data_IF_965068430846
#
_entry.id   IF_965068430846
#
_cell.length_a   1.000
_cell.length_b   1.000
_cell.length_c   1.000
_cell.angle_alpha   90.00
_cell.angle_beta   90.00
_cell.angle_gamma   90.00
#
_symmetry.space_group_name_H-M   'P 1'
#
loop_
_entity.id
_entity.type
_entity.pdbx_description
1 polymer ?
#
# COMPACT_ATOMS: atom_id res chain seq x y z
N UNK A 1 -29.40 -20.74 5.32
CA UNK A 1 -29.78 -20.97 3.69
C UNK A 1 -30.64 -20.33 3.52
N UNK A 2 -30.63 -19.05 2.61
CA UNK A 2 -31.70 -18.52 2.31
C UNK A 2 -32.10 -18.99 0.31
N UNK A 3 -33.02 -19.31 0.32
CA UNK A 3 -33.28 -20.13 -1.25
C UNK A 3 -34.07 -18.64 -2.20
N UNK A 4 -33.85 -18.06 -2.88
CA UNK A 4 -33.59 -17.58 -4.10
C UNK A 4 -34.69 -18.26 -5.25
N UNK A 5 -35.63 -17.76 -5.84
CA UNK A 5 -37.11 -18.25 -7.12
C UNK A 5 -36.79 -17.37 -8.00
N UNK A 6 -36.27 -17.80 -9.11
CA UNK A 6 -36.47 -17.03 -10.04
C UNK A 6 -37.67 -17.69 -11.37
N UNK A 7 -38.56 -17.21 -11.29
CA UNK A 7 -39.96 -17.78 -11.86
C UNK A 7 -39.73 -17.32 -13.61
N UNK A 8 -39.65 -18.29 -14.45
CA UNK A 8 -39.79 -17.38 -16.39
C UNK A 8 -40.96 -16.50 -15.88
N UNK A 9 -40.94 -15.15 -16.31
CA UNK A 9 -41.61 -14.16 -16.57
C UNK A 9 -42.19 -13.54 -15.38
N UNK A 10 -41.22 -13.32 -14.15
CA UNK A 10 -41.48 -12.54 -13.71
C UNK A 10 -40.15 -11.78 -13.49
N UNK A 11 -40.49 -10.12 -13.18
CA UNK A 11 -39.13 -9.40 -12.95
C UNK A 11 -38.29 -9.08 -11.49
N UNK A 12 -38.73 -9.84 -10.92
CA UNK A 12 -38.19 -10.13 -9.27
C UNK A 12 -38.27 -11.52 -9.19
N UNK A 13 -37.09 -11.35 -7.88
CA UNK A 13 -36.18 -12.82 -7.03
C UNK A 13 -37.39 -12.73 -5.94
N UNK A 14 -37.96 -14.09 -5.89
CA UNK A 14 -38.55 -14.11 -4.86
C UNK A 14 -37.73 -14.80 -3.64
N UNK A 15 -37.98 -14.14 -2.37
CA UNK A 15 -36.68 -14.64 -1.48
C UNK A 15 -37.65 -14.85 -0.12
N UNK A 16 -36.92 -15.75 0.58
CA UNK A 16 -37.96 -16.12 2.02
C UNK A 16 -38.48 -17.42 2.06
N UNK A 17 -38.09 -18.47 1.22
CA UNK A 17 -38.28 -19.82 1.17
C UNK A 17 -37.92 -20.56 1.98
N UNK A 18 -38.81 -21.65 3.03
CA UNK A 18 -37.53 -22.42 3.63
C UNK A 18 -37.41 -23.77 2.90
N UNK A 19 -36.40 -24.59 3.65
CA UNK A 19 -36.34 -26.12 2.58
C UNK A 19 -37.01 -27.13 2.47
N UNK A 20 -38.47 -27.15 3.24
CA UNK A 20 -39.53 -27.64 3.16
C UNK A 20 -40.20 -27.19 2.04
N UNK A 21 -40.19 -26.08 1.24
CA UNK A 21 -41.03 -25.97 0.18
C UNK A 21 -40.17 -26.13 -1.23
N UNK A 22 -38.54 -26.61 -1.33
CA UNK A 22 -38.22 -27.08 -2.70
C UNK A 22 -38.63 -27.71 -3.06
N UNK A 23 -39.65 -29.15 -2.47
CA UNK A 23 -40.16 -29.94 -3.45
C UNK A 23 -40.96 -29.04 -4.32
N UNK A 24 -42.03 -28.53 -3.92
CA UNK A 24 -43.05 -28.01 -4.38
C UNK A 24 -42.49 -26.83 -5.42
N UNK A 25 -41.31 -25.95 -5.09
CA UNK A 25 -40.82 -24.92 -6.10
C UNK A 25 -39.48 -26.10 -7.38
N UNK A 26 -38.90 -27.32 -7.00
CA UNK A 26 -38.52 -27.60 -8.33
C UNK A 26 -39.27 -28.82 -8.83
N UNK A 27 -40.65 -28.99 -8.42
CA UNK A 27 -41.72 -29.56 -9.16
C UNK A 27 -41.90 -28.90 -10.47
N UNK A 28 -41.76 -27.53 -10.75
CA UNK A 28 -41.73 -26.47 -11.35
C UNK A 28 -40.92 -26.22 -12.31
N UNK A 29 -40.49 -26.96 -13.56
CA UNK A 29 -39.77 -26.67 -14.57
C UNK A 29 -39.19 -25.27 -14.91
N UNK A 30 -40.06 -24.52 -14.56
CA UNK A 30 -39.76 -23.04 -14.97
C UNK A 30 -39.57 -22.39 -13.99
N UNK A 31 -39.01 -22.71 -12.82
CA UNK A 31 -38.36 -22.26 -11.96
C UNK A 31 -37.05 -22.23 -11.78
N UNK A 32 -35.97 -21.53 -11.34
CA UNK A 32 -34.79 -21.39 -11.66
C UNK A 32 -34.51 -21.04 -9.89
N UNK A 33 -34.32 -22.36 -9.27
CA UNK A 33 -34.11 -21.89 -7.50
C UNK A 33 -32.39 -21.94 -7.10
N UNK A 34 -31.96 -20.55 -6.91
CA UNK A 34 -30.65 -20.90 -6.27
C UNK A 34 -30.86 -20.63 -5.00
N UNK A 35 -29.73 -21.55 -4.47
CA UNK A 35 -29.72 -21.82 -2.78
C UNK A 35 -28.20 -21.17 -2.75
N UNK A 36 -28.25 -19.95 -1.37
CA UNK A 36 -27.02 -19.21 -0.66
C UNK A 36 -26.91 -20.24 -0.25
N UNK A 37 -25.85 -21.39 -0.56
CA UNK A 37 -25.39 -22.38 0.67
C UNK A 37 -24.35 -21.44 1.53
N UNK A 38 -24.44 -21.62 2.65
CA UNK A 38 -23.56 -21.43 3.76
C UNK A 38 -22.03 -22.06 3.44
N UNK A 39 -20.89 -20.91 3.87
CA UNK A 39 -20.05 -20.90 3.90
C UNK A 39 -19.21 -22.81 3.74
N UNK A 40 -18.74 -22.77 3.02
CA UNK A 40 -18.01 -24.65 2.41
C UNK A 40 -17.47 -24.92 3.70
N UNK A 41 -16.64 -24.42 4.72
CA UNK A 41 -16.41 -24.78 5.97
C UNK A 41 -17.95 -25.32 6.79
N UNK A 42 -18.94 -24.39 6.67
CA UNK A 42 -20.17 -24.91 7.66
C UNK A 42 -20.98 -25.67 6.92
N UNK A 43 -20.56 -25.84 5.79
CA UNK A 43 -21.43 -27.24 4.89
C UNK A 43 -20.92 -28.24 5.25
N UNK A 44 -19.31 -28.48 4.68
CA UNK A 44 -18.35 -29.69 5.66
C UNK A 44 -18.36 -29.69 7.45
N UNK A 45 -18.61 -28.97 7.82
CA UNK A 45 -19.03 -29.37 9.42
C UNK A 45 -19.68 -29.86 9.99
N UNK A 46 -21.23 -29.56 9.02
CA UNK A 46 -22.37 -30.07 9.18
C UNK A 46 -21.93 -31.93 8.47
N UNK A 47 -21.71 -32.10 7.86
CA UNK A 47 -21.25 -33.50 7.45
C UNK A 47 -20.39 -34.42 8.03
N UNK A 48 -19.49 -33.67 8.59
CA UNK A 48 -18.47 -34.16 9.53
C UNK A 48 -19.43 -34.39 11.13
N UNK A 49 -20.25 -33.96 11.42
CA UNK A 49 -21.60 -34.26 12.70
C UNK A 49 -22.31 -34.69 12.46
N UNK A 50 -22.47 -35.64 11.13
CA UNK A 50 -23.46 -36.87 10.79
C UNK A 50 -25.17 -36.24 11.01
N UNK A 51 -25.26 -35.08 10.64
CA UNK A 51 -26.60 -33.93 9.85
C UNK A 51 -27.33 -34.70 8.93
N UNK A 52 -26.62 -35.43 8.66
CA UNK A 52 -27.07 -36.10 7.08
C UNK A 52 -27.42 -37.35 7.34
N UNK A 53 -28.77 -37.96 7.85
CA UNK A 53 -28.82 -39.55 7.53
C UNK A 53 -28.83 -40.40 6.39
N UNK A 54 -28.23 -40.13 5.69
CA UNK A 54 -27.31 -40.49 4.36
C UNK A 54 -26.22 -40.63 4.11
N UNK A 55 -25.33 -40.32 4.91
CA UNK A 55 -24.16 -40.49 5.08
C UNK A 55 -23.88 -41.48 5.98
N UNK A 56 -23.14 -42.42 5.18
CA UNK A 56 -22.50 -43.85 6.40
C UNK A 56 -21.64 -43.56 7.36
N UNK A 57 -21.83 -43.39 8.94
CA UNK A 57 -20.81 -43.20 9.82
C UNK A 57 -19.39 -43.15 9.72
N UNK A 58 -19.16 -44.57 8.84
CA UNK A 58 -17.69 -45.01 8.68
C UNK A 58 -16.92 -43.80 8.09
N UNK A 59 -17.40 -43.00 7.61
CA UNK A 59 -17.36 -42.22 6.26
C UNK A 59 -17.08 -40.34 6.91
N UNK A 60 -17.85 -40.28 8.36
CA UNK A 60 -17.49 -39.07 8.85
C UNK A 60 -16.08 -38.50 9.10
N UNK A 61 -15.30 -39.77 9.45
CA UNK A 61 -13.65 -39.00 9.91
C UNK A 61 -13.04 -38.87 8.73
N UNK A 62 -13.36 -38.82 7.33
CA UNK A 62 -12.76 -38.38 6.25
C UNK A 62 -13.19 -37.20 5.67
N UNK A 63 -14.53 -36.88 6.20
CA UNK A 63 -15.30 -35.23 6.33
C UNK A 63 -14.65 -34.50 7.27
N UNK A 64 -14.09 -34.85 8.63
CA UNK A 64 -13.59 -34.26 9.31
C UNK A 64 -12.59 -33.60 9.28
N UNK A 65 -11.42 -34.88 7.75
CA UNK A 65 -10.33 -34.39 7.95
C UNK A 65 -10.21 -33.47 6.57
N UNK A 66 -11.02 -33.49 5.62
CA UNK A 66 -11.40 -32.28 4.65
C UNK A 66 -11.91 -31.25 5.33
N UNK A 67 -12.31 -31.33 6.27
CA UNK A 67 -12.97 -29.99 7.22
C UNK A 67 -11.63 -29.17 7.45
N UNK A 68 -11.15 -30.02 8.24
CA UNK A 68 -9.83 -29.28 8.91
C UNK A 68 -8.84 -28.84 8.49
N UNK A 69 -8.27 -29.63 6.94
CA UNK A 69 -7.54 -28.90 5.81
C UNK A 69 -8.53 -27.50 5.37
N UNK A 70 -9.88 -27.23 5.04
CA UNK A 70 -10.30 -26.40 4.32
C UNK A 70 -9.97 -25.54 5.52
N UNK A 71 -10.32 -25.66 7.11
CA UNK A 71 -10.12 -24.25 8.19
C UNK A 71 -8.75 -23.95 7.93
N UNK A 72 -7.53 -24.77 8.22
CA UNK A 72 -6.31 -24.68 8.18
C UNK A 72 -5.92 -23.70 6.49
N UNK A 73 -6.45 -24.00 5.66
CA UNK A 73 -6.19 -23.23 4.29
C UNK A 73 -7.11 -21.87 4.10
N UNK A 74 -8.21 -21.55 5.00
CA UNK A 74 -8.43 -20.38 5.40
C UNK A 74 -7.89 -19.39 5.62
N UNK A 75 -7.34 -20.35 7.10
CA UNK A 75 -6.41 -19.59 8.39
C UNK A 75 -5.34 -18.92 7.51
N UNK A 76 -4.56 -19.49 6.50
CA UNK A 76 -3.65 -19.81 5.87
C UNK A 76 -3.58 -18.25 4.50
N UNK A 77 -4.51 -18.50 4.10
CA UNK A 77 -5.19 -17.07 3.61
C UNK A 77 -5.65 -16.02 3.76
N UNK A 78 -6.25 -15.74 4.78
CA UNK A 78 -6.32 -14.60 5.83
C UNK A 78 -4.94 -14.32 6.04
N UNK A 79 -4.28 -15.30 6.52
CA UNK A 79 -2.73 -14.52 6.80
C UNK A 79 -2.31 -13.96 5.90
N UNK A 80 -2.09 -14.98 4.87
CA UNK A 80 -1.43 -14.40 3.81
C UNK A 80 -2.00 -13.04 2.92
N UNK A 81 -3.39 -12.37 3.17
CA UNK A 81 -3.98 -11.40 2.67
C UNK A 81 -3.10 -10.06 3.61
N UNK A 82 -3.17 -10.24 4.71
CA UNK A 82 -2.52 -9.45 6.07
C UNK A 82 -0.95 -9.34 5.28
N UNK A 83 -0.14 -10.15 5.26
CA UNK A 83 1.17 -10.06 4.65
C UNK A 83 1.40 -9.09 3.41
N UNK A 84 0.58 -9.73 2.73
CA UNK A 84 0.15 -8.69 1.31
C UNK A 84 -0.11 -7.55 1.42
N UNK A 85 -0.95 -7.25 2.07
CA UNK A 85 -1.29 -5.95 2.92
C UNK A 85 -0.62 -5.15 3.59
N UNK A 86 0.41 -5.96 4.38
CA UNK A 86 1.70 -4.99 5.40
C UNK A 86 2.95 -5.02 4.78
N UNK A 87 2.41 -5.58 3.21
CA UNK A 87 3.56 -5.34 2.48
C UNK A 87 3.64 -4.29 1.20
N UNK A 88 2.00 -3.98 0.88
CA UNK A 88 2.07 -2.90 0.00
C UNK A 88 2.00 -1.70 1.10
N UNK A 89 1.77 -1.48 2.21
CA UNK A 89 1.91 -0.30 3.43
C UNK A 89 3.70 -0.08 3.27
N UNK A 90 4.41 -1.17 2.79
CA UNK A 90 5.76 -0.44 3.45
C UNK A 90 6.55 -0.50 2.08
N UNK A 91 5.98 -0.87 0.77
CA UNK A 91 5.93 -0.56 -0.52
C UNK A 91 5.43 0.88 -0.87
N UNK A 92 4.85 1.57 -0.08
CA UNK A 92 3.63 2.57 -0.52
C UNK A 92 5.18 3.77 0.11
N UNK A 93 5.62 3.23 1.95
CA UNK A 93 6.32 3.97 2.86
C UNK A 93 7.76 4.49 1.87
N UNK A 94 8.42 3.33 1.27
CA UNK A 94 9.50 2.97 0.64
C UNK A 94 9.56 4.24 -0.37
N UNK A 95 7.98 4.08 -1.14
CA UNK A 95 7.66 5.06 -2.58
C UNK A 95 8.25 6.74 -1.48
N UNK A 96 7.26 6.89 -1.16
CA UNK A 96 7.09 7.73 -0.52
C UNK A 96 8.68 8.84 0.04
N UNK A 97 9.11 7.88 0.86
CA UNK A 97 10.87 7.93 0.88
C UNK A 97 11.41 8.70 0.34
N UNK A 98 11.70 8.00 -0.61
CA UNK A 98 12.47 8.43 -1.94
C UNK A 98 11.88 9.03 -3.21
N UNK A 99 10.71 9.34 -3.14
CA UNK A 99 10.27 10.79 -3.44
C UNK A 99 10.38 11.50 -2.73
N UNK A 100 10.29 12.00 -1.47
CA UNK A 100 10.89 12.74 -0.09
C UNK A 100 12.35 13.01 -0.72
N UNK A 101 13.40 12.54 -0.72
CA UNK A 101 14.69 11.99 -1.05
C UNK A 101 14.87 12.83 -2.40
N UNK A 102 14.10 12.72 -3.57
CA UNK A 102 14.77 14.08 -4.67
C UNK A 102 13.68 15.11 -4.38
N UNK A 103 12.89 15.13 -4.20
CA UNK A 103 12.18 16.74 -3.47
C UNK A 103 13.35 17.15 -2.27
N UNK A 104 14.34 16.83 -1.68
CA UNK A 104 15.59 17.46 -0.70
C UNK A 104 16.18 18.05 -1.47
N UNK A 105 16.94 16.43 -2.96
CA UNK A 105 17.51 16.95 -3.90
C UNK A 105 17.46 18.33 -4.61
N UNK A 106 16.27 18.10 -4.96
CA UNK A 106 15.65 19.31 -6.15
C UNK A 106 15.67 21.13 -4.80
N UNK A 107 15.42 20.85 -3.28
CA UNK A 107 14.78 22.01 -3.10
C UNK A 107 16.28 22.31 -2.35
N UNK A 108 17.71 21.81 -2.05
CA UNK A 108 18.67 22.22 -1.90
C UNK A 108 19.36 22.63 -3.48
N UNK A 109 19.39 21.99 -4.71
CA UNK A 109 19.35 22.65 -5.58
C UNK A 109 19.20 24.19 -6.11
N UNK A 110 17.40 24.41 -5.78
CA UNK A 110 16.99 25.42 -6.33
C UNK A 110 17.42 26.58 -5.48
N UNK A 111 17.42 26.27 -3.76
CA UNK A 111 17.85 27.17 -2.82
C UNK A 111 19.52 27.72 -2.91
N UNK A 112 19.98 26.85 -3.37
CA UNK A 112 21.55 27.48 -3.72
C UNK A 112 21.15 28.33 -4.99
N UNK A 113 20.74 27.93 -6.07
CA UNK A 113 20.33 28.66 -7.68
C UNK A 113 19.47 30.07 -7.01
N UNK A 114 18.78 29.93 -6.54
CA UNK A 114 18.14 30.98 -6.40
C UNK A 114 18.63 32.77 -5.86
N UNK A 115 19.51 31.89 -4.72
CA UNK A 115 19.89 33.66 -4.74
C UNK A 115 21.51 33.81 -5.58
N UNK A 116 21.66 32.83 -6.07
CA UNK A 116 22.64 33.27 -7.08
C UNK A 116 22.23 33.45 -8.40
N UNK A 117 21.10 33.00 -8.86
CA UNK A 117 20.70 34.10 -10.26
C UNK A 117 20.01 35.31 -9.57
N UNK A 118 19.67 35.62 -8.24
CA UNK A 118 19.58 37.15 -8.29
C UNK A 118 20.88 37.87 -8.36
N UNK A 119 21.87 37.71 -7.71
CA UNK A 119 22.70 38.09 -7.86
C UNK A 119 22.98 38.30 -9.22
N UNK A 120 23.81 37.34 -10.02
CA UNK A 120 23.42 37.38 -11.26
C UNK A 120 22.65 38.35 -12.18
N UNK A 121 21.32 38.10 -11.80
CA UNK A 121 20.44 38.94 -12.00
C UNK A 121 20.35 40.25 -12.31
N UNK A 122 20.42 40.83 -11.10
CA UNK A 122 20.96 42.35 -10.57
C UNK A 122 22.05 42.96 -11.32
N UNK A 123 23.30 42.36 -11.36
CA UNK A 123 24.52 42.20 -11.87
C UNK A 123 24.25 41.93 -14.05
N UNK A 124 23.61 41.58 -14.30
CA UNK A 124 23.13 41.49 -15.73
C UNK A 124 21.85 42.65 -16.41
N UNK A 125 21.57 43.32 -15.28
CA UNK A 125 20.92 44.71 -15.17
C UNK A 125 21.51 45.62 -16.03
N UNK A 126 21.45 46.83 -17.10
CA UNK A 126 22.21 47.91 -17.49
C UNK A 126 21.74 49.13 -16.58
N UNK A 127 22.35 49.22 -15.16
CA UNK A 127 22.40 50.34 -14.22
C UNK A 127 23.01 51.13 -15.20
N UNK A 128 23.03 52.21 -15.23
CA UNK A 128 24.17 53.54 -15.22
C UNK A 128 24.29 53.84 -14.24
N UNK A 129 24.30 53.59 -12.66
CA UNK A 129 24.90 54.19 -11.46
C UNK A 129 25.23 52.98 -10.80
N UNK A 130 25.79 51.82 -10.57
CA UNK A 130 25.78 50.95 -10.01
C UNK A 130 27.45 51.78 -9.34
N UNK A 131 27.15 51.70 -7.65
CA UNK A 131 28.47 52.52 -7.22
C UNK A 131 29.36 51.54 -7.17
N UNK A 132 29.20 50.63 -7.21
CA UNK A 132 30.35 49.27 -6.78
C UNK A 132 30.62 48.69 -8.36
N UNK A 133 30.20 49.37 -9.25
CA UNK A 133 31.15 48.86 -10.65
C UNK A 133 32.11 49.84 -10.70
N UNK A 134 32.14 51.19 -10.46
CA UNK A 134 33.38 52.07 -10.12
C UNK A 134 34.97 51.43 -9.65
N UNK A 135 34.41 50.76 -8.71
CA UNK A 135 35.87 49.89 -7.82
C UNK A 135 36.40 48.69 -8.67
N UNK A 136 37.69 48.55 -8.90
CA UNK A 136 38.45 47.94 -9.62
C UNK A 136 38.45 46.32 -9.32
N UNK A 137 38.05 46.30 -8.31
CA UNK A 137 37.67 44.75 -7.44
C UNK A 137 36.40 44.10 -7.42
N UNK A 138 35.15 44.99 -7.64
CA UNK A 138 34.04 44.39 -7.21
C UNK A 138 33.46 43.67 -8.41
N UNK A 139 33.72 43.30 -9.47
CA UNK A 139 33.17 42.06 -9.58
C UNK A 139 33.30 41.05 -9.14
N UNK A 140 35.36 40.88 -8.66
CA UNK A 140 36.06 39.71 -8.11
C UNK A 140 35.22 39.59 -6.80
N UNK A 141 34.87 40.86 -5.88
CA UNK A 141 33.53 40.67 -4.32
C UNK A 141 32.90 40.18 -5.16
N UNK A 142 31.94 40.54 -5.95
CA UNK A 142 30.42 39.86 -6.10
C UNK A 142 31.18 38.45 -6.53
N UNK A 143 32.04 37.93 -7.62
CA UNK A 143 32.06 36.64 -7.60
C UNK A 143 32.56 35.66 -6.19
N UNK A 144 33.24 36.53 -5.22
CA UNK A 144 33.63 35.56 -3.90
C UNK A 144 32.23 35.68 -3.27
N UNK A 145 31.56 36.77 -2.98
CA UNK A 145 29.93 36.18 -2.19
C UNK A 145 29.27 35.74 -2.55
N UNK A 146 28.60 35.15 -4.04
CA UNK A 146 28.01 34.13 -4.04
C UNK A 146 28.86 32.91 -3.77
N UNK A 147 30.02 32.87 -4.01
CA UNK A 147 30.95 31.28 -3.88
C UNK A 147 30.50 31.20 -2.20
N UNK A 148 30.95 32.34 -1.30
CA UNK A 148 30.65 32.24 0.40
C UNK A 148 29.06 31.24 0.21
N UNK A 149 28.19 32.31 -0.01
CA UNK A 149 26.95 32.23 -0.23
C UNK A 149 26.48 30.51 -0.57
N UNK A 150 26.93 29.84 -1.57
CA UNK A 150 26.54 28.59 -2.38
C UNK A 150 27.46 27.56 -1.18
N UNK A 151 28.80 28.18 -0.59
CA UNK A 151 29.66 27.06 0.29
C UNK A 151 28.55 27.10 1.20
N UNK A 152 28.25 28.65 2.27
CA UNK A 152 27.60 28.24 3.51
C UNK A 152 25.98 27.33 3.14
N UNK A 153 25.61 27.36 2.47
CA UNK A 153 23.96 26.62 2.40
C UNK A 153 24.48 24.90 1.92
N UNK A 154 25.61 25.06 1.00
CA UNK A 154 25.90 23.86 0.58
C UNK A 154 26.65 22.53 2.57
N UNK A 155 26.99 23.64 3.39
CA UNK A 155 27.59 22.87 4.23
C UNK A 155 26.96 22.93 5.49
N UNK A 156 25.57 23.94 5.69
CA UNK A 156 24.61 23.94 5.92
C UNK A 156 23.61 22.35 5.77
N UNK A 157 23.61 22.18 4.77
CA UNK A 157 22.51 21.12 4.36
C UNK A 157 23.39 19.92 4.43
N UNK A 158 24.38 20.01 4.31
CA UNK A 158 25.19 18.67 4.36
C UNK A 158 25.54 18.49 6.20
N UNK A 159 25.44 19.53 6.94
CA UNK A 159 25.59 19.14 8.43
C UNK A 159 23.76 18.55 9.13
N UNK A 160 22.88 19.68 8.43
CA UNK A 160 21.76 18.49 8.53
C UNK A 160 21.43 17.55 7.90
N UNK A 161 22.16 16.40 7.26
CA UNK A 161 22.25 15.69 7.18
C UNK A 161 21.05 15.09 5.33
N UNK A 162 21.06 16.20 4.55
CA UNK A 162 20.08 16.35 3.83
C UNK A 162 20.82 15.96 2.11
N UNK A 163 21.99 15.77 2.56
CA UNK A 163 22.79 15.59 0.75
C UNK A 163 23.44 13.74 0.94
N UNK A 164 23.38 13.00 1.86
CA UNK A 164 24.22 12.13 2.08
C UNK A 164 23.39 11.19 3.11
N UNK A 165 22.70 11.43 3.57
CA UNK A 165 21.62 9.95 4.52
C UNK A 165 21.17 9.33 3.86
N UNK A 166 22.22 8.79 2.97
CA UNK A 166 22.04 7.49 1.91
C UNK A 166 22.03 6.01 3.20
N UNK A 167 20.95 5.62 3.06
CA UNK A 167 20.43 4.57 3.57
C UNK A 167 21.19 3.76 4.28
N UNK A 168 22.36 3.66 4.70
CA UNK A 168 23.49 2.99 5.64
C UNK A 168 23.61 2.90 7.06
N UNK A 169 22.16 3.23 7.69
CA UNK A 169 22.33 3.04 9.26
C UNK A 169 21.26 1.82 10.35
N UNK A 170 20.40 1.88 8.78
CA UNK A 170 19.52 0.49 9.10
C UNK A 170 20.56 -0.77 9.82
N UNK A 171 21.46 -1.53 8.66
CA UNK A 171 21.47 -2.51 8.92
C UNK A 171 22.93 -3.00 9.96
N UNK A 172 23.72 -1.88 10.52
CA UNK A 172 24.53 -1.88 11.62
C UNK A 172 24.24 -2.06 12.72
N UNK A 173 22.70 -1.68 12.98
CA UNK A 173 22.13 -1.75 14.42
C UNK A 173 21.33 -3.27 14.70
N UNK A 174 21.07 -3.87 13.97
CA UNK A 174 20.61 -5.12 14.12
C UNK A 174 22.18 -6.00 14.33
N UNK A 175 22.87 -6.15 14.08
CA UNK A 175 23.96 -7.57 14.53
C UNK A 175 24.43 -6.90 15.53
N UNK A 176 24.32 -5.53 15.99
CA UNK A 176 24.83 -5.39 17.89
C UNK A 176 23.68 -5.51 18.95
N UNK A 177 22.50 -6.03 18.35
CA UNK A 177 21.13 -6.59 19.35
C UNK A 177 21.19 -8.53 19.59
N UNK A 178 21.59 -8.58 18.63
CA UNK A 178 21.24 -10.70 18.58
C UNK A 178 23.06 -10.71 19.00
N UNK A 179 24.07 -9.90 19.37
CA UNK A 179 25.44 -10.30 19.73
C UNK A 179 25.50 -10.16 20.95
N UNK A 180 24.32 -10.13 21.96
CA UNK A 180 24.44 -8.96 23.28
C UNK A 180 23.14 -9.95 24.25
#
# INVERSE_FOLDING_TARGET
MEIFVYRAGSNHIEEGFAAKDLPDLLADKTNVVWVDMPSPTEVLYRFSHGEFPMIEESTLPFYRDVHDHLLRIVDLSESYRDLVGGLSDIHLSVIANKTNEVMKVLAVFSAIMLPLSLIAGIYGMNFENMPELHQQNGYYVAIALMIVIAASLLVYFWRKGWIFEGENKSEVNEEKKDSR
#
